data_IF_383709319534
#
_entry.id   IF_383709319534
#
_cell.length_a   1.000
_cell.length_b   1.000
_cell.length_c   1.000
_cell.angle_alpha   90.00
_cell.angle_beta   90.00
_cell.angle_gamma   90.00
#
_symmetry.space_group_name_H-M   'P 1'
#
loop_
_entity.id
_entity.type
_entity.pdbx_description
1 polymer ?
#
# COMPACT_ATOMS: atom_id res chain seq x y z
N UNK A 1 -18.53 20.83 59.80
CA UNK A 1 -18.21 19.40 61.12
C UNK A 1 -18.92 18.39 60.38
N UNK A 2 -18.24 17.45 59.67
CA UNK A 2 -18.64 16.14 59.72
C UNK A 2 -17.05 15.25 60.19
N UNK A 3 -17.37 14.56 61.19
CA UNK A 3 -16.70 13.78 61.53
C UNK A 3 -16.66 12.66 60.91
N UNK A 4 -15.25 12.22 60.37
CA UNK A 4 -15.05 10.62 59.91
C UNK A 4 -14.27 10.31 60.45
N UNK A 5 -14.75 9.11 61.14
CA UNK A 5 -13.87 8.25 62.12
C UNK A 5 -13.31 7.06 61.07
N UNK A 6 -11.54 7.25 61.41
CA UNK A 6 -10.73 6.33 60.86
C UNK A 6 -11.18 4.94 61.34
N UNK A 7 -11.88 4.50 60.02
CA UNK A 7 -11.81 2.70 60.65
C UNK A 7 -10.15 2.41 60.48
N UNK A 8 -9.87 1.45 61.24
CA UNK A 8 -8.44 0.67 61.47
C UNK A 8 -8.58 -0.02 60.01
N UNK A 9 -7.12 -0.03 59.21
CA UNK A 9 -6.56 -0.76 58.49
C UNK A 9 -7.05 -2.25 58.30
N UNK A 10 -6.99 -2.96 57.86
CA UNK A 10 -6.93 -4.64 57.60
C UNK A 10 -6.00 -5.04 57.51
N UNK A 11 -4.95 -5.72 58.20
CA UNK A 11 -3.62 -6.15 57.33
C UNK A 11 -4.02 -7.03 56.17
N UNK A 12 -2.95 -6.52 54.75
CA UNK A 12 -3.05 -6.94 53.81
C UNK A 12 -2.10 -7.84 54.09
N UNK A 13 -2.85 -9.24 53.62
CA UNK A 13 -2.00 -10.68 53.92
C UNK A 13 -1.60 -10.80 52.88
N UNK A 14 0.00 -11.05 52.92
CA UNK A 14 0.91 -10.90 51.70
C UNK A 14 0.74 -12.17 50.60
N UNK A 15 0.92 -12.48 49.50
CA UNK A 15 0.40 -12.66 48.31
C UNK A 15 0.91 -14.39 48.71
N UNK A 16 0.25 -15.11 48.41
CA UNK A 16 0.47 -16.50 48.70
C UNK A 16 1.49 -16.85 47.77
N UNK A 17 3.18 -17.24 47.95
CA UNK A 17 3.89 -17.44 47.34
C UNK A 17 4.06 -19.17 46.97
N UNK A 18 2.87 -19.38 45.76
CA UNK A 18 2.62 -20.94 45.17
C UNK A 18 4.25 -20.93 45.40
N UNK A 19 5.08 -22.12 45.76
CA UNK A 19 5.82 -22.67 45.83
C UNK A 19 6.05 -23.09 44.24
N UNK A 20 7.02 -23.36 43.64
CA UNK A 20 6.86 -24.58 42.20
C UNK A 20 7.18 -25.76 42.62
N UNK A 21 6.23 -26.26 42.52
CA UNK A 21 6.21 -27.63 42.20
C UNK A 21 7.45 -28.39 41.93
N UNK A 22 7.77 -29.55 42.16
CA UNK A 22 9.26 -29.79 41.82
C UNK A 22 8.79 -30.18 40.83
N UNK A 23 9.86 -30.11 39.45
CA UNK A 23 9.75 -30.95 38.50
C UNK A 23 9.96 -32.20 38.52
N UNK A 24 8.57 -32.98 38.19
CA UNK A 24 8.65 -34.43 38.21
C UNK A 24 10.16 -34.96 37.11
N UNK A 25 10.88 -35.86 37.50
CA UNK A 25 12.34 -36.01 36.74
C UNK A 25 11.05 -37.22 35.28
N UNK A 26 11.09 -36.43 34.33
CA UNK A 26 10.95 -37.21 33.17
C UNK A 26 11.12 -38.10 32.74
N UNK A 27 10.93 -39.81 32.79
CA UNK A 27 11.27 -40.61 32.96
C UNK A 27 12.32 -40.47 31.25
N UNK A 28 13.69 -40.93 30.93
CA UNK A 28 14.33 -41.01 30.33
C UNK A 28 13.24 -41.01 28.49
N UNK A 29 12.24 -42.08 28.67
CA UNK A 29 11.77 -42.22 27.75
C UNK A 29 10.72 -41.25 27.24
N UNK A 30 10.35 -40.92 27.96
CA UNK A 30 9.38 -39.60 27.96
C UNK A 30 9.81 -38.70 27.22
N UNK A 31 11.33 -38.21 27.61
CA UNK A 31 11.63 -37.27 27.02
C UNK A 31 11.87 -37.61 25.25
N UNK A 32 12.26 -38.84 25.68
CA UNK A 32 12.41 -39.57 24.32
C UNK A 32 11.28 -39.31 23.17
N UNK A 33 10.39 -39.95 23.64
CA UNK A 33 8.84 -39.46 23.42
C UNK A 33 8.89 -37.87 22.99
N UNK A 34 8.46 -37.46 24.00
CA UNK A 34 8.38 -35.99 23.57
C UNK A 34 9.13 -35.26 22.15
N UNK A 35 10.49 -35.83 22.19
CA UNK A 35 11.69 -35.08 21.34
C UNK A 35 11.20 -35.48 20.15
N UNK A 36 10.61 -36.55 19.71
CA UNK A 36 10.23 -37.36 18.78
C UNK A 36 9.00 -36.71 18.15
N UNK A 37 8.02 -36.90 19.32
CA UNK A 37 6.36 -36.08 18.40
C UNK A 37 6.81 -34.42 18.08
N UNK A 38 7.91 -33.59 18.89
CA UNK A 38 8.61 -32.58 18.57
C UNK A 38 9.55 -32.46 17.12
N UNK A 39 10.29 -33.26 16.72
CA UNK A 39 10.26 -33.40 15.51
C UNK A 39 9.37 -33.53 14.49
N UNK A 40 8.19 -34.23 14.68
CA UNK A 40 7.74 -34.88 13.35
C UNK A 40 6.54 -33.40 13.43
N UNK A 41 6.13 -32.66 14.51
CA UNK A 41 5.60 -31.32 14.29
C UNK A 41 6.15 -30.34 13.82
N UNK A 42 7.71 -30.11 13.80
CA UNK A 42 8.25 -29.06 12.98
C UNK A 42 8.68 -29.63 11.32
N UNK A 43 8.45 -31.08 11.41
CA UNK A 43 8.38 -31.41 10.04
C UNK A 43 7.14 -31.24 9.09
N UNK A 44 6.22 -31.40 10.36
CA UNK A 44 4.98 -31.19 9.51
C UNK A 44 4.58 -29.60 9.30
N UNK A 45 5.46 -28.97 10.25
CA UNK A 45 4.87 -27.41 10.25
C UNK A 45 5.75 -27.16 8.50
N UNK A 46 6.73 -27.42 8.57
CA UNK A 46 7.83 -27.30 7.19
C UNK A 46 7.38 -27.89 5.71
N UNK A 47 6.40 -28.86 6.31
CA UNK A 47 5.93 -29.71 4.78
C UNK A 47 4.74 -28.40 4.46
N UNK A 48 3.98 -28.11 5.38
CA UNK A 48 3.11 -27.16 5.05
C UNK A 48 2.98 -26.00 5.01
N UNK A 49 4.35 -25.17 5.19
CA UNK A 49 4.58 -24.58 4.71
C UNK A 49 5.31 -24.38 3.63
N UNK A 50 5.92 -25.36 2.78
CA UNK A 50 6.69 -25.62 1.50
C UNK A 50 5.18 -25.83 0.36
N UNK A 51 4.74 -26.48 0.68
CA UNK A 51 2.89 -26.69 0.24
C UNK A 51 2.64 -25.26 -0.01
N UNK A 52 2.07 -24.90 0.77
CA UNK A 52 1.42 -22.83 0.97
C UNK A 52 2.50 -22.93 0.16
N UNK A 53 3.75 -22.32 -0.29
CA UNK A 53 4.32 -21.78 -0.62
C UNK A 53 4.08 -21.75 -1.91
N UNK A 54 4.15 -22.95 -2.32
CA UNK A 54 4.33 -23.63 -3.94
C UNK A 54 3.11 -23.43 -4.37
N UNK A 55 1.78 -23.39 -3.91
CA UNK A 55 0.67 -23.45 -4.20
C UNK A 55 0.25 -21.68 -4.51
N UNK A 56 0.95 -20.65 -3.88
CA UNK A 56 1.30 -19.37 -3.72
C UNK A 56 1.49 -19.02 -5.11
N UNK A 57 3.07 -19.41 -5.11
CA UNK A 57 3.85 -19.28 -6.70
C UNK A 57 3.04 -19.85 -7.75
N UNK A 58 2.53 -20.83 -7.78
CA UNK A 58 1.33 -21.23 -8.96
C UNK A 58 0.78 -20.12 -9.03
N UNK A 59 -0.36 -19.02 -8.13
CA UNK A 59 -1.05 -18.15 -8.25
C UNK A 59 -0.57 -17.13 -8.93
N UNK A 60 0.63 -16.84 -8.40
CA UNK A 60 1.38 -15.79 -8.66
C UNK A 60 1.70 -15.53 -10.36
N UNK A 61 2.18 -16.98 -10.62
CA UNK A 61 2.59 -17.34 -12.18
C UNK A 61 1.33 -17.58 -12.99
N UNK A 62 0.14 -17.18 -12.86
CA UNK A 62 -1.17 -17.80 -13.52
C UNK A 62 -1.35 -16.56 -14.19
N UNK A 63 -1.05 -17.18 -15.96
CA UNK A 63 -1.73 -16.15 -17.05
C UNK A 63 -2.73 -15.57 -16.87
N UNK A 64 -3.54 -14.60 -16.92
CA UNK A 64 -4.46 -14.32 -16.66
C UNK A 64 -4.95 -13.25 -18.47
N UNK A 65 -5.25 -14.26 -19.14
CA UNK A 65 -6.00 -13.28 -20.81
C UNK A 65 -6.99 -12.84 -20.43
N UNK A 66 -6.82 -11.05 -20.46
CA UNK A 66 -7.70 -10.05 -20.94
C UNK A 66 -9.11 -10.48 -22.09
N UNK A 67 -10.43 -9.20 -21.63
CA UNK A 67 -11.19 -9.48 -23.12
C UNK A 67 -10.26 -9.11 -24.48
N UNK A 68 -9.21 -8.04 -24.25
CA UNK A 68 -8.33 -7.40 -24.42
C UNK A 68 -7.36 -7.84 -25.81
N UNK A 69 -7.17 -9.64 -24.79
CA UNK A 69 -6.11 -10.14 -25.53
C UNK A 69 -4.67 -9.90 -24.71
N UNK A 70 -4.92 -9.30 -24.18
CA UNK A 70 -4.05 -8.60 -23.19
C UNK A 70 -3.27 -9.92 -21.80
N UNK A 71 -2.34 -10.09 -22.03
CA UNK A 71 -2.05 -10.98 -20.73
C UNK A 71 -1.26 -10.46 -19.74
N UNK A 72 -1.52 -11.26 -18.14
CA UNK A 72 -0.96 -10.26 -17.19
C UNK A 72 -1.06 -11.53 -16.00
N UNK A 73 -0.43 -11.55 -14.95
CA UNK A 73 0.30 -12.38 -13.79
C UNK A 73 -0.19 -11.32 -12.80
N UNK A 74 -1.10 -12.15 -11.61
CA UNK A 74 -1.32 -11.33 -10.04
C UNK A 74 0.25 -11.35 -9.97
N UNK A 75 1.35 -11.52 -10.12
CA UNK A 75 2.96 -11.68 -9.63
C UNK A 75 3.10 -10.14 -9.51
N UNK A 76 2.89 -9.83 -11.39
CA UNK A 76 3.42 -8.43 -11.51
C UNK A 76 2.53 -7.50 -11.30
N UNK A 77 1.16 -7.44 -10.60
CA UNK A 77 0.46 -6.75 -10.00
C UNK A 77 1.03 -6.07 -8.78
N UNK A 78 0.50 -7.66 -7.68
CA UNK A 78 1.37 -7.23 -6.75
C UNK A 78 3.28 -7.22 -6.33
N UNK A 79 3.73 -6.99 -7.60
CA UNK A 79 5.21 -6.66 -7.32
C UNK A 79 5.15 -4.91 -6.94
N UNK A 80 3.66 -4.07 -7.43
CA UNK A 80 3.91 -2.75 -7.27
C UNK A 80 3.06 -2.42 -6.79
N UNK A 81 1.48 -3.28 -6.16
CA UNK A 81 0.64 -2.72 -5.47
C UNK A 81 0.48 -4.12 -4.19
N UNK A 82 0.87 -3.16 -2.95
CA UNK A 82 0.83 -3.72 -1.78
C UNK A 82 -0.63 -3.59 -1.16
N UNK A 83 -1.00 -5.08 -0.37
CA UNK A 83 -2.11 -5.44 0.38
C UNK A 83 -1.94 -4.53 1.76
N UNK A 84 -0.34 -4.04 2.17
CA UNK A 84 -0.81 -3.14 3.15
C UNK A 84 -0.10 -1.93 2.85
N UNK A 85 -0.85 -0.75 3.61
CA UNK A 85 -0.68 0.70 3.36
C UNK A 85 0.54 0.79 4.21
N UNK A 86 1.85 1.36 3.62
CA UNK A 86 2.90 2.09 3.77
C UNK A 86 2.50 3.30 4.87
N UNK A 87 3.88 3.66 5.83
CA UNK A 87 3.39 4.85 6.25
C UNK A 87 3.21 6.44 5.57
N UNK A 88 2.75 7.22 5.95
CA UNK A 88 2.47 8.65 4.95
C UNK A 88 3.92 9.23 4.61
N UNK A 89 4.50 9.56 3.14
CA UNK A 89 5.82 9.88 2.76
C UNK A 89 5.00 10.90 1.39
N UNK A 90 5.10 12.18 1.69
CA UNK A 90 4.87 12.80 0.61
C UNK A 90 5.27 12.43 -0.97
N UNK A 91 4.93 12.00 -1.81
CA UNK A 91 5.73 11.94 -3.25
C UNK A 91 5.52 13.41 -4.37
N UNK A 92 4.63 14.17 -3.82
CA UNK A 92 4.42 15.21 -4.48
C UNK A 92 4.29 16.33 -3.45
N UNK A 93 5.73 16.98 -2.54
CA UNK A 93 5.97 17.78 -1.92
C UNK A 93 5.75 19.11 -2.47
N UNK A 94 5.67 20.49 -1.80
CA UNK A 94 5.25 21.94 -2.54
C UNK A 94 7.10 22.06 -3.22
N UNK A 95 8.02 21.68 -2.73
CA UNK A 95 9.18 21.61 -3.31
C UNK A 95 9.82 20.97 -4.96
N UNK A 96 8.68 20.39 -4.97
CA UNK A 96 8.62 19.58 -6.61
C UNK A 96 7.28 20.71 -7.28
N UNK A 97 8.07 20.97 -8.39
CA UNK A 97 6.85 21.89 -9.09
C UNK A 97 6.18 21.17 -10.07
N UNK A 98 5.49 19.99 -9.64
CA UNK A 98 4.41 19.42 -10.11
C UNK A 98 3.28 20.10 -10.74
N UNK A 99 2.48 20.39 -9.21
CA UNK A 99 1.20 21.53 -9.31
C UNK A 99 1.08 22.62 -9.57
N UNK A 100 2.18 23.49 -9.81
CA UNK A 100 2.60 24.89 -10.38
C UNK A 100 2.75 24.63 -11.81
N UNK A 101 3.44 23.97 -12.18
CA UNK A 101 3.49 23.14 -13.61
C UNK A 101 1.67 23.11 -14.15
N UNK A 102 1.68 21.99 -13.63
CA UNK A 102 -0.20 21.88 -13.77
C UNK A 102 -1.18 23.38 -13.85
N UNK A 103 -0.96 24.08 -12.68
CA UNK A 103 -1.55 25.53 -12.76
C UNK A 103 -1.71 26.14 -14.15
N UNK A 104 0.00 26.24 -14.06
CA UNK A 104 0.37 27.24 -15.27
C UNK A 104 0.22 26.73 -17.07
N UNK A 105 0.00 25.47 -17.07
CA UNK A 105 -0.46 24.96 -18.35
C UNK A 105 -2.37 25.10 -18.24
N UNK A 106 -2.63 24.24 -17.48
CA UNK A 106 -4.29 24.67 -17.60
C UNK A 106 -4.62 25.74 -16.97
N UNK A 107 -4.24 26.93 -16.89
CA UNK A 107 -4.67 28.40 -17.03
C UNK A 107 -5.56 28.11 -15.42
N UNK A 108 -5.94 27.16 -14.69
CA UNK A 108 -6.72 26.80 -13.58
C UNK A 108 -6.32 27.73 -12.12
N UNK A 109 -7.25 28.86 -11.79
CA UNK A 109 -6.50 29.40 -10.65
C UNK A 109 -6.96 29.03 -9.22
N UNK A 110 -5.74 27.71 -8.52
CA UNK A 110 -6.01 27.45 -7.60
C UNK A 110 -4.76 27.59 -6.82
N UNK A 111 -4.11 27.11 -5.71
CA UNK A 111 -3.03 27.20 -4.82
C UNK A 111 -2.72 25.81 -4.90
N UNK A 112 -0.69 25.98 -5.57
CA UNK A 112 -0.25 24.29 -5.48
C UNK A 112 0.26 24.35 -3.79
N UNK A 113 0.42 25.06 -3.29
CA UNK A 113 0.66 24.83 -2.04
C UNK A 113 -0.05 24.29 -1.01
N UNK A 114 -1.27 24.50 -1.11
CA UNK A 114 -2.37 23.79 -0.55
C UNK A 114 -2.49 22.43 -0.47
N UNK A 115 -3.46 21.60 0.58
CA UNK A 115 -3.70 20.39 0.67
C UNK A 115 -4.55 20.36 -0.49
N UNK A 116 -5.77 20.71 -0.27
CA UNK A 116 -6.85 20.65 -0.93
C UNK A 116 -6.89 21.14 -2.74
N UNK A 117 -7.07 20.42 -3.47
CA UNK A 117 -7.02 20.57 -4.52
C UNK A 117 -8.28 20.74 -5.96
N UNK A 118 -8.49 21.43 -6.39
CA UNK A 118 -9.76 21.21 -7.42
C UNK A 118 -9.68 19.50 -7.55
N UNK A 119 -11.22 19.10 -7.60
CA UNK A 119 -11.47 17.45 -8.23
C UNK A 119 -10.40 17.30 -9.29
N UNK A 120 -10.15 17.72 -10.35
CA UNK A 120 -10.30 18.19 -11.89
C UNK A 120 -8.15 17.30 -11.55
N UNK A 121 -7.91 18.23 -10.73
CA UNK A 121 -6.41 17.89 -10.69
C UNK A 121 -6.02 16.40 -10.48
N UNK A 122 -6.87 16.08 -9.49
CA UNK A 122 -7.21 14.72 -9.08
C UNK A 122 -7.08 13.67 -10.16
N UNK A 123 -7.88 13.88 -10.70
CA UNK A 123 -8.25 13.22 -12.32
C UNK A 123 -7.26 13.12 -13.71
N UNK A 124 -6.46 14.37 -13.65
CA UNK A 124 -5.19 14.49 -14.11
C UNK A 124 -4.08 13.57 -13.54
N UNK A 125 -3.75 13.51 -12.05
CA UNK A 125 -2.92 13.11 -11.33
C UNK A 125 -2.94 11.54 -12.11
N UNK A 126 -4.44 11.22 -12.22
CA UNK A 126 -4.49 9.66 -12.63
C UNK A 126 -4.32 9.65 -13.46
N UNK A 127 -4.16 10.36 -14.59
CA UNK A 127 -4.11 10.25 -16.19
C UNK A 127 -2.65 10.51 -16.16
N UNK A 128 -1.73 11.19 -15.93
CA UNK A 128 -0.63 11.57 -16.04
C UNK A 128 0.30 10.97 -15.43
N UNK A 129 0.10 10.04 -14.16
CA UNK A 129 1.18 9.20 -13.31
C UNK A 129 0.67 7.89 -13.46
N UNK A 130 -0.98 7.89 -12.98
CA UNK A 130 -1.30 6.73 -12.94
C UNK A 130 -1.77 5.59 -14.02
N UNK A 131 -2.11 6.15 -14.70
CA UNK A 131 -1.71 6.22 -16.77
C UNK A 131 -0.84 5.87 -17.20
N UNK A 132 0.36 5.86 -16.70
CA UNK A 132 1.46 5.47 -17.05
C UNK A 132 1.91 3.61 -16.45
N UNK A 133 1.34 3.29 -15.25
CA UNK A 133 1.47 2.05 -15.09
C UNK A 133 0.61 0.78 -15.48
N UNK A 134 1.10 -0.04 -15.56
CA UNK A 134 -0.03 -1.25 -16.46
C UNK A 134 -1.46 -0.72 -15.99
N UNK A 135 -2.80 -1.17 -16.93
CA UNK A 135 -4.18 -1.36 -16.95
C UNK A 135 -4.39 -1.17 -16.09
N UNK A 136 -4.16 -2.34 -14.99
CA UNK A 136 -4.69 -3.05 -13.69
C UNK A 136 -4.05 -2.95 -12.82
N UNK A 137 -3.04 -2.02 -12.55
CA UNK A 137 -3.05 -1.15 -11.17
C UNK A 137 -3.45 -0.14 -10.93
N UNK A 138 -4.22 0.30 -11.74
CA UNK A 138 -5.02 1.64 -11.06
C UNK A 138 -6.27 1.28 -10.16
N UNK A 139 -6.85 0.01 -10.98
CA UNK A 139 -8.18 -0.91 -10.52
C UNK A 139 -7.87 -1.29 -9.24
N UNK A 140 -6.68 -2.06 -9.24
CA UNK A 140 -5.99 -2.65 -7.80
C UNK A 140 -5.64 -1.75 -7.12
N UNK A 141 -5.04 -0.88 -6.96
CA UNK A 141 -5.19 0.29 -5.99
C UNK A 141 -6.48 0.65 -5.64
N UNK A 142 -7.34 0.96 -6.77
CA UNK A 142 -8.64 1.00 -5.95
C UNK A 142 -9.74 -0.13 -5.18
N UNK A 143 -9.46 -0.78 -5.56
CA UNK A 143 -9.62 -1.91 -4.67
C UNK A 143 -9.25 -2.37 -3.30
N UNK A 144 -7.76 -2.09 -3.31
CA UNK A 144 -7.52 -1.93 -1.70
C UNK A 144 -7.66 -0.79 -1.26
N UNK A 145 -7.82 0.36 -1.42
CA UNK A 145 -7.73 1.51 -0.85
C UNK A 145 -9.73 1.69 -1.54
N UNK A 146 -10.84 0.99 -1.03
CA UNK A 146 -11.69 1.77 -1.70
C UNK A 146 -12.75 2.87 -1.30
N UNK A 147 -13.26 3.93 -1.78
CA UNK A 147 -14.06 4.70 -1.71
C UNK A 147 -14.91 4.49 -0.95
N UNK A 148 -15.36 6.05 -0.37
CA UNK A 148 -16.50 5.47 1.05
C UNK A 148 -17.73 6.54 0.21
N UNK A 149 -18.78 6.35 0.79
CA UNK A 149 -20.04 6.40 0.17
C UNK A 149 -19.96 7.89 -0.32
N UNK A 150 -19.44 8.53 0.13
CA UNK A 150 -19.43 10.08 -0.83
C UNK A 150 -18.19 10.24 -1.55
N UNK A 151 -17.55 9.08 -1.91
CA UNK A 151 -16.51 9.19 -3.14
C UNK A 151 -15.13 9.46 -2.34
N UNK A 152 -15.10 10.10 -1.16
CA UNK A 152 -13.46 10.04 -0.77
C UNK A 152 -13.09 8.67 -0.28
N UNK A 153 -11.71 8.71 -0.56
CA UNK A 153 -10.63 7.54 0.01
C UNK A 153 -10.20 7.81 1.22
N UNK A 154 -10.25 6.82 1.97
CA UNK A 154 -9.50 7.24 3.30
C UNK A 154 -7.77 7.12 3.28
N UNK A 155 -7.09 6.66 2.09
CA UNK A 155 -5.68 6.91 2.39
C UNK A 155 -5.34 7.85 0.94
N UNK A 156 -4.33 8.11 0.40
CA UNK A 156 -3.84 8.41 -0.95
C UNK A 156 -3.11 6.94 -1.62
N UNK A 157 -3.57 6.92 -2.79
CA UNK A 157 -3.27 5.72 -3.57
C UNK A 157 -2.10 5.30 -3.57
N UNK A 158 -0.83 6.34 -3.65
CA UNK A 158 0.40 6.00 -3.14
C UNK A 158 1.11 5.31 -1.81
N UNK A 159 0.25 5.36 -0.89
CA UNK A 159 0.54 4.64 0.53
C UNK A 159 0.32 3.23 -0.01
N UNK A 160 -0.36 2.49 -1.14
CA UNK A 160 -0.38 0.93 -1.56
C UNK A 160 0.48 0.63 -2.44
N UNK A 161 1.38 1.50 -3.02
CA UNK A 161 2.24 1.10 -3.73
C UNK A 161 3.76 0.24 -2.72
N UNK A 162 4.21 -0.53 -3.29
CA UNK A 162 5.73 -1.23 -3.01
C UNK A 162 6.41 0.40 -3.36
N UNK A 163 7.74 -0.25 -2.56
CA UNK A 163 8.49 0.79 -2.30
C UNK A 163 9.14 1.06 -3.76
N UNK A 164 9.63 -0.23 -4.77
CA UNK A 164 9.62 0.14 -6.12
C UNK A 164 8.45 0.84 -7.18
N UNK A 165 7.42 0.47 -6.88
CA UNK A 165 5.95 0.87 -7.50
C UNK A 165 6.33 2.63 -6.66
N UNK A 166 6.78 2.90 -5.75
CA UNK A 166 6.67 4.38 -5.57
C UNK A 166 7.67 5.18 -5.79
N UNK A 167 8.99 4.14 -5.97
CA UNK A 167 10.18 4.97 -6.65
C UNK A 167 9.65 5.07 -8.29
N UNK A 168 9.02 3.81 -8.65
CA UNK A 168 8.65 4.65 -10.30
C UNK A 168 7.34 5.67 -10.33
N UNK A 169 7.09 5.72 -9.53
CA UNK A 169 5.86 7.36 -9.18
C UNK A 169 6.62 8.31 -9.57
N UNK A 170 7.74 7.82 -8.51
CA UNK A 170 8.42 9.56 -8.49
C UNK A 170 9.00 9.65 -9.71
N UNK A 171 9.81 8.38 -10.57
CA UNK A 171 10.30 9.16 -11.92
C UNK A 171 9.38 9.51 -12.29
N UNK A 172 8.23 9.12 -12.83
CA UNK A 172 6.99 9.27 -13.58
C UNK A 172 6.59 10.94 -13.47
N UNK A 173 6.66 11.31 -12.25
CA UNK A 173 6.65 12.24 -11.93
C UNK A 173 6.99 13.21 -12.08
N UNK A 174 8.66 13.13 -12.13
CA UNK A 174 10.17 13.62 -12.22
C UNK A 174 9.95 14.34 -14.32
N UNK A 175 9.98 13.18 -14.96
CA UNK A 175 9.67 12.83 -16.36
C UNK A 175 8.49 13.96 -16.50
N UNK A 176 7.53 14.01 -15.88
CA UNK A 176 6.15 14.58 -16.67
C UNK A 176 6.58 16.12 -16.11
N UNK A 177 6.82 16.47 -14.98
CA UNK A 177 7.19 17.77 -14.67
C UNK A 177 8.52 18.41 -15.80
N UNK A 178 9.64 17.78 -16.43
CA UNK A 178 10.67 18.32 -17.27
C UNK A 178 9.85 18.27 -18.71
N UNK A 179 8.93 17.54 -18.87
CA UNK A 179 7.93 17.43 -20.04
C UNK A 179 7.02 18.68 -20.57
N UNK A 180 6.50 19.04 -18.98
CA UNK A 180 5.56 19.94 -18.87
C UNK A 180 6.36 21.51 -19.33
N UNK A 181 7.64 21.41 -18.50
CA UNK A 181 8.44 22.83 -19.07
C UNK A 181 8.96 23.04 -19.95
N UNK A 182 8.69 22.00 -20.94
CA UNK A 182 9.11 22.29 -22.28
C UNK A 182 7.74 22.85 -23.29
N UNK A 183 6.61 22.72 -22.84
CA UNK A 183 5.49 22.37 -23.09
C UNK A 183 4.62 24.38 -22.62
N UNK A 184 3.67 25.33 -23.68
CA UNK A 184 3.27 25.83 -22.99
C UNK A 184 1.51 26.03 -22.40
N UNK A 185 0.98 24.84 -23.48
CA UNK A 185 -0.48 24.38 -22.94
C UNK A 185 -0.38 23.12 -22.84
N UNK A 186 -1.60 22.55 -21.64
CA UNK A 186 -1.63 21.45 -21.44
C UNK A 186 -2.05 20.16 -22.90
N UNK A 187 -2.79 20.97 -23.81
CA UNK A 187 -2.70 20.09 -25.00
C UNK A 187 -1.47 19.52 -24.96
N UNK A 188 -0.84 20.48 -25.52
CA UNK A 188 0.51 20.13 -26.12
C UNK A 188 1.14 19.37 -25.43
N UNK A 189 1.30 19.29 -24.12
CA UNK A 189 1.78 18.46 -23.10
C UNK A 189 1.20 17.04 -23.23
N UNK A 190 0.20 17.05 -23.00
CA UNK A 190 -1.08 15.48 -23.37
C UNK A 190 -0.54 15.13 -24.42
N UNK A 191 -0.51 15.64 -25.71
CA UNK A 191 0.30 15.27 -27.02
C UNK A 191 1.96 14.81 -27.14
N UNK A 192 2.61 15.01 -26.43
CA UNK A 192 3.96 14.87 -25.78
C UNK A 192 4.05 13.80 -25.17
N UNK A 193 3.05 13.58 -24.18
CA UNK A 193 3.03 12.78 -23.24
C UNK A 193 2.85 11.24 -24.06
N UNK A 194 1.35 11.53 -24.51
CA UNK A 194 1.30 10.13 -25.72
C UNK A 194 2.18 9.64 -26.39
N UNK A 195 3.35 10.42 -27.16
CA UNK A 195 3.97 10.42 -27.81
C UNK A 195 5.42 9.70 -27.42
N UNK A 196 5.59 10.13 -26.07
CA UNK A 196 6.86 9.76 -25.24
C UNK A 196 6.15 8.46 -24.20
N UNK A 197 5.23 8.33 -24.12
CA UNK A 197 4.69 7.39 -23.07
C UNK A 197 3.44 6.66 -23.38
N UNK A 198 3.01 6.64 -24.73
CA UNK A 198 2.10 6.20 -24.67
C UNK A 198 0.57 6.23 -23.66
N UNK A 199 0.50 7.24 -23.07
CA UNK A 199 -0.46 8.15 -22.40
C UNK A 199 -1.64 8.15 -22.83
N UNK A 200 -3.16 7.37 -22.70
CA UNK A 200 -3.98 7.73 -23.40
C UNK A 200 -5.06 8.90 -23.13
N UNK A 201 -4.85 10.11 -24.09
CA UNK A 201 -5.81 11.20 -23.04
C UNK A 201 -6.69 11.47 -24.44
N UNK A 202 -7.85 11.96 -23.82
CA UNK A 202 -9.25 12.43 -24.27
C UNK A 202 -8.99 13.92 -25.08
N UNK A 203 -8.94 13.86 -26.12
CA UNK A 203 -8.67 15.32 -27.03
C UNK A 203 -10.32 15.99 -26.51
N UNK A 204 -10.51 17.45 -25.69
CA UNK A 204 -11.64 17.82 -25.42
C UNK A 204 -12.19 18.28 -26.96
N UNK A 205 -13.06 17.49 -27.52
CA UNK A 205 -13.95 17.51 -28.54
C UNK A 205 -15.16 18.45 -28.33
N UNK A 206 -14.96 19.94 -27.85
CA UNK A 206 -16.21 20.40 -27.86
C UNK A 206 -15.25 22.44 -28.25
#
# INVERSE_FOLDING_TARGET
>A
MKNYTESPAEPVQPPVVVSPKPKAEVSKKSQEQQALLGQMLIQGADYLAKTAKQVRLKREQEVIELRSGFKITIGEINAIVSANRLPYAPLFPNSIPFFSELKRLSGLDFDPAQFIKPSVVGTWLCEIIYGRFSKEVLPALRAVNPAFTNGVRPHKLFQYLTPEGQAKLEQFRDEAVDLMKTCATMYEFRQKLFQQYAVPYQIETF
#
